data_IF_829996464684
#
_entry.id   IF_829996464684
#
_cell.length_a   1.000
_cell.length_b   1.000
_cell.length_c   1.000
_cell.angle_alpha   90.00
_cell.angle_beta   90.00
_cell.angle_gamma   90.00
#
_symmetry.space_group_name_H-M   'P 1'
#
loop_
_entity.id
_entity.type
_entity.pdbx_description
1 polymer ?
#
# COMPACT_ATOMS: atom_id res chain seq x y z
N UNK A 1 17.66 17.29 -7.57
CA UNK A 1 17.24 18.62 -8.05
C UNK A 1 16.42 18.14 -9.40
N UNK A 2 15.39 18.66 -9.92
CA UNK A 2 14.61 18.23 -11.56
C UNK A 2 15.07 19.77 -12.13
N UNK A 3 15.42 18.99 -12.94
CA UNK A 3 15.98 20.64 -14.44
C UNK A 3 14.70 21.32 -14.65
N UNK A 4 14.93 22.76 -14.88
CA UNK A 4 13.86 23.23 -16.15
C UNK A 4 12.96 22.49 -16.80
N UNK A 5 13.71 21.51 -17.40
CA UNK A 5 13.20 20.21 -18.61
C UNK A 5 12.36 19.75 -18.22
N UNK A 6 12.99 19.09 -16.83
CA UNK A 6 11.80 18.27 -16.05
C UNK A 6 10.87 18.61 -15.31
N UNK A 7 10.11 20.00 -15.31
CA UNK A 7 9.76 20.67 -14.32
C UNK A 7 8.58 21.23 -16.10
N UNK A 8 9.20 21.25 -17.13
CA UNK A 8 8.01 21.55 -18.14
C UNK A 8 7.25 20.43 -18.70
N UNK A 9 8.14 18.66 -18.75
CA UNK A 9 7.69 17.84 -19.07
C UNK A 9 6.91 17.44 -18.02
N UNK A 10 7.23 17.54 -16.61
CA UNK A 10 6.20 17.07 -15.76
C UNK A 10 4.75 17.99 -15.88
N UNK A 11 4.80 19.16 -16.09
CA UNK A 11 3.77 20.30 -16.55
C UNK A 11 2.85 19.26 -17.46
N UNK A 12 3.72 19.30 -18.70
CA UNK A 12 3.26 18.62 -19.80
C UNK A 12 2.65 17.82 -19.59
N UNK A 13 3.14 16.62 -19.04
CA UNK A 13 2.78 15.32 -18.70
C UNK A 13 1.66 15.14 -17.65
N UNK A 14 1.21 16.05 -16.91
CA UNK A 14 0.26 16.18 -15.72
C UNK A 14 -1.29 16.84 -16.76
N UNK A 15 -1.11 17.87 -17.50
CA UNK A 15 -2.32 18.04 -18.39
C UNK A 15 -2.85 16.68 -19.65
N UNK A 16 -1.97 16.00 -19.81
CA UNK A 16 -1.95 14.68 -20.30
C UNK A 16 -2.72 13.28 -19.55
N UNK A 17 -2.46 13.84 -18.17
CA UNK A 17 -2.67 12.82 -17.02
C UNK A 17 -4.51 12.39 -17.25
N UNK A 18 -4.81 11.25 -17.19
CA UNK A 18 -6.15 10.75 -17.23
C UNK A 18 -6.79 10.48 -15.09
N UNK A 19 -5.67 11.14 -14.57
CA UNK A 19 -5.69 10.73 -13.54
C UNK A 19 -7.35 11.40 -12.60
N UNK A 20 -8.06 10.83 -11.80
CA UNK A 20 -9.10 11.67 -11.18
C UNK A 20 -8.81 13.11 -10.68
N UNK A 21 -9.90 13.77 -11.52
CA UNK A 21 -9.99 15.70 -11.63
C UNK A 21 -11.08 15.97 -10.65
N UNK A 22 -12.12 14.77 -10.41
CA UNK A 22 -13.53 15.63 -10.26
C UNK A 22 -12.70 14.94 -8.37
N UNK A 23 -13.37 16.07 -7.32
CA UNK A 23 -13.36 16.00 -5.68
C UNK A 23 -13.75 13.96 -5.26
N UNK A 24 -14.76 14.15 -6.14
CA UNK A 24 -15.23 12.69 -5.41
C UNK A 24 -14.47 11.26 -6.07
N UNK A 25 -13.54 11.74 -7.86
CA UNK A 25 -12.70 10.66 -8.49
C UNK A 25 -11.53 10.74 -7.19
N UNK A 26 -11.45 11.84 -7.18
CA UNK A 26 -9.81 11.60 -5.70
C UNK A 26 -10.15 11.46 -4.35
N UNK A 27 -11.27 11.38 -3.88
CA UNK A 27 -11.57 10.88 -2.73
C UNK A 27 -11.65 9.02 -2.83
N UNK A 28 -11.97 8.70 -4.21
CA UNK A 28 -11.71 7.57 -4.12
C UNK A 28 -11.06 6.49 -4.41
N UNK A 29 -9.55 7.52 -5.07
CA UNK A 29 -8.21 7.01 -5.10
C UNK A 29 -7.69 6.97 -3.81
N UNK A 30 -7.96 8.32 -3.26
CA UNK A 30 -7.37 8.57 -1.46
C UNK A 30 -8.08 7.29 -0.76
N UNK A 31 -9.19 6.65 -0.45
CA UNK A 31 -9.79 5.95 -0.39
C UNK A 31 -9.12 4.47 -0.38
N UNK A 32 -8.25 4.29 -1.62
CA UNK A 32 -7.51 3.22 -2.02
C UNK A 32 -5.75 3.40 -2.01
N UNK A 33 -5.54 4.79 -1.29
CA UNK A 33 -4.51 4.63 -0.83
C UNK A 33 -4.43 4.65 0.71
N UNK A 34 -6.17 4.38 1.56
CA UNK A 34 -5.98 4.75 2.42
C UNK A 34 -6.94 3.01 3.35
N UNK A 35 -7.58 2.31 2.80
CA UNK A 35 -8.01 1.38 3.68
C UNK A 35 -6.60 0.91 4.62
N UNK A 36 -5.70 0.88 4.33
CA UNK A 36 -4.53 0.44 5.21
C UNK A 36 -3.66 1.35 5.57
N UNK A 37 -3.71 2.73 5.74
CA UNK A 37 -2.68 3.56 6.38
C UNK A 37 -1.40 4.31 5.54
N UNK A 38 -0.91 3.89 4.39
CA UNK A 38 0.00 4.07 3.45
C UNK A 38 -0.14 5.71 3.16
N UNK A 39 -0.76 6.24 3.53
CA UNK A 39 -0.46 8.12 3.20
C UNK A 39 -0.59 8.79 4.57
N UNK A 40 -0.67 8.19 5.74
CA UNK A 40 -0.55 8.71 6.72
C UNK A 40 0.17 10.13 7.69
N UNK A 41 -0.12 11.31 7.86
CA UNK A 41 1.79 11.61 8.14
C UNK A 41 2.24 10.84 9.71
N UNK A 42 3.08 10.44 9.59
CA UNK A 42 3.47 9.32 10.81
C UNK A 42 4.01 10.58 11.84
N UNK A 43 4.19 11.40 11.45
CA UNK A 43 4.67 12.41 12.92
C UNK A 43 3.57 13.02 13.27
N UNK A 44 2.39 12.84 12.71
CA UNK A 44 1.11 13.65 13.31
C UNK A 44 0.30 12.66 14.34
N UNK A 45 0.55 11.24 13.91
CA UNK A 45 -0.06 9.81 14.71
C UNK A 45 0.84 9.69 15.96
N UNK A 46 0.52 10.16 17.38
CA UNK A 46 0.68 10.05 18.42
C UNK A 46 1.78 8.49 18.65
N UNK A 47 1.25 7.50 17.82
CA UNK A 47 1.95 6.00 18.43
C UNK A 47 3.32 6.22 17.82
N UNK A 48 3.54 6.71 16.38
CA UNK A 48 4.79 6.57 15.43
C UNK A 48 5.52 8.04 15.73
N UNK A 49 5.08 9.12 16.43
CA UNK A 49 5.72 10.80 16.61
C UNK A 49 6.85 9.88 17.55
N UNK A 50 6.60 9.73 18.92
CA UNK A 50 7.82 9.12 19.47
C UNK A 50 8.59 8.31 18.90
N UNK A 51 8.67 7.69 17.60
CA UNK A 51 9.63 6.66 17.46
C UNK A 51 10.28 7.58 16.43
N UNK A 52 9.52 8.65 15.69
CA UNK A 52 10.14 9.64 14.89
C UNK A 52 11.23 10.40 15.36
N UNK A 53 10.79 10.81 16.69
CA UNK A 53 11.70 11.66 17.70
C UNK A 53 13.24 11.03 18.19
N UNK A 54 12.86 9.45 18.66
CA UNK A 54 13.61 8.57 19.20
C UNK A 54 14.49 8.28 17.65
N UNK A 55 14.18 8.23 16.96
CA UNK A 55 15.04 7.86 15.40
C UNK A 55 15.94 9.35 14.91
N UNK A 56 14.64 10.14 15.16
CA UNK A 56 15.47 11.37 14.56
C UNK A 56 16.61 12.02 15.59
N UNK A 57 16.60 11.63 17.01
CA UNK A 57 18.03 11.87 17.99
C UNK A 57 18.91 11.03 17.96
N UNK A 58 18.73 9.45 17.41
CA UNK A 58 19.93 8.82 17.13
C UNK A 58 20.43 9.15 15.57
N UNK A 59 19.56 9.85 14.97
CA UNK A 59 20.26 10.35 13.49
C UNK A 59 21.24 11.47 13.52
N UNK A 60 20.59 12.71 14.07
CA UNK A 60 21.22 13.51 14.43
C UNK A 60 22.74 13.60 15.73
N UNK A 61 22.45 12.85 16.48
CA UNK A 61 23.53 12.44 17.17
C UNK A 61 23.08 12.81 19.13
N UNK A 62 24.13 12.30 20.16
CA UNK A 62 23.86 12.82 21.46
C UNK A 62 23.93 13.88 21.87
N UNK A 63 24.51 15.12 20.99
CA UNK A 63 24.42 16.66 21.32
C UNK A 63 23.95 17.41 20.30
N UNK A 64 23.29 16.83 19.39
CA UNK A 64 22.01 17.99 18.49
C UNK A 64 21.13 18.10 19.24
N UNK A 65 20.82 19.62 19.85
CA UNK A 65 20.33 20.61 19.89
C UNK A 65 18.99 20.68 19.08
N UNK A 66 17.67 21.78 19.86
CA UNK A 66 16.76 21.98 18.81
C UNK A 66 17.70 22.84 17.66
N UNK A 67 17.35 22.25 16.06
CA UNK A 67 17.69 23.31 15.31
C UNK A 67 17.77 22.71 13.81
N UNK A 68 18.79 22.96 13.26
CA UNK A 68 18.12 22.58 11.39
C UNK A 68 18.40 21.16 11.28
N UNK A 69 19.35 20.62 11.90
CA UNK A 69 20.46 19.29 11.75
C UNK A 69 19.19 18.48 12.78
N UNK A 70 18.79 18.42 13.64
CA UNK A 70 17.25 17.82 14.47
C UNK A 70 16.19 17.89 13.43
N UNK A 71 15.76 18.48 12.57
CA UNK A 71 14.79 18.73 11.71
C UNK A 71 14.81 18.20 10.77
N UNK A 72 16.02 18.25 9.70
CA UNK A 72 16.64 17.71 8.54
C UNK A 72 16.41 15.65 9.34
N UNK A 73 16.75 15.60 10.24
CA UNK A 73 16.90 14.31 10.95
C UNK A 73 15.42 13.64 11.28
N UNK A 74 14.62 14.87 11.74
CA UNK A 74 13.05 14.17 11.79
C UNK A 74 13.00 13.73 10.55
N UNK A 75 12.81 14.34 9.35
CA UNK A 75 12.35 14.12 8.39
C UNK A 75 13.13 12.39 7.91
N UNK A 76 14.51 12.44 7.54
CA UNK A 76 14.89 10.91 7.44
C UNK A 76 14.13 10.26 8.14
N UNK A 77 13.69 10.34 9.18
CA UNK A 77 13.15 9.78 10.18
C UNK A 77 12.02 9.03 10.21
N UNK A 78 11.35 10.17 9.49
CA UNK A 78 9.83 9.90 9.05
C UNK A 78 9.86 9.25 7.51
N UNK A 79 10.41 9.27 7.28
CA UNK A 79 10.69 8.33 5.71
C UNK A 79 11.57 7.45 5.97
N UNK A 80 12.14 6.77 6.66
CA UNK A 80 12.65 5.77 7.06
C UNK A 80 11.64 4.67 7.64
N UNK A 81 10.80 5.13 8.78
CA UNK A 81 9.76 4.72 9.16
C UNK A 81 8.50 4.28 8.42
N UNK A 82 8.18 5.22 7.41
CA UNK A 82 7.65 4.84 6.23
C UNK A 82 7.93 3.44 5.47
N UNK A 83 9.06 3.72 5.08
CA UNK A 83 9.83 2.40 4.22
C UNK A 83 9.34 1.18 4.97
N UNK A 84 10.00 1.58 6.66
CA UNK A 84 9.44 0.27 7.54
C UNK A 84 8.07 -0.52 7.01
N UNK A 85 7.11 0.76 7.58
CA UNK A 85 5.72 0.03 7.31
C UNK A 85 5.52 -0.38 6.04
N UNK A 86 5.96 0.14 5.25
CA UNK A 86 5.59 -0.68 3.35
C UNK A 86 6.37 -1.66 3.41
N UNK A 87 7.22 -2.06 3.80
CA UNK A 87 8.18 -3.28 3.76
C UNK A 87 6.98 -4.40 4.75
N UNK A 88 6.63 -4.01 6.35
CA UNK A 88 5.77 -4.93 7.11
C UNK A 88 4.51 -5.52 6.33
N UNK A 89 4.25 -3.91 5.87
CA UNK A 89 2.67 -4.54 5.23
C UNK A 89 3.02 -5.53 3.87
N UNK A 90 4.19 -5.59 2.92
CA UNK A 90 4.83 -6.05 1.85
C UNK A 90 4.53 -7.59 2.62
N UNK A 91 5.40 -7.97 3.68
CA UNK A 91 5.62 -8.97 4.48
C UNK A 91 4.34 -9.97 4.54
N UNK A 92 3.62 -9.22 5.29
CA UNK A 92 2.44 -10.04 5.55
C UNK A 92 1.27 -10.11 4.27
N UNK A 93 1.38 -9.53 3.07
CA UNK A 93 0.60 -10.15 1.64
C UNK A 93 1.16 -11.25 1.62
N UNK A 94 2.68 -11.29 1.13
CA UNK A 94 3.57 -12.51 1.18
C UNK A 94 2.96 -13.87 1.76
N UNK A 95 3.32 -13.08 2.82
CA UNK A 95 2.82 -14.47 4.25
C UNK A 95 1.32 -14.83 4.06
N UNK A 96 0.08 -14.17 3.49
CA UNK A 96 -0.93 -14.54 2.80
C UNK A 96 -0.81 -15.39 1.90
N UNK A 97 -0.17 -15.06 0.91
CA UNK A 97 -0.12 -15.63 -0.30
C UNK A 97 0.39 -16.57 -0.48
N UNK A 98 1.67 -17.09 0.29
CA UNK A 98 1.89 -18.42 0.82
C UNK A 98 1.16 -19.45 1.42
N UNK A 99 0.20 -18.74 2.43
CA UNK A 99 -0.71 -19.62 2.56
C UNK A 99 -2.01 -20.20 2.05
N UNK A 100 -2.46 -19.21 1.14
CA UNK A 100 -2.93 -19.84 -0.10
C UNK A 100 -2.82 -20.68 -1.03
N UNK A 101 -1.68 -20.24 -1.33
CA UNK A 101 -1.22 -21.61 -2.48
C UNK A 101 -0.93 -22.54 -2.30
N UNK A 102 -0.24 -22.69 -0.78
CA UNK A 102 -0.40 -24.08 0.12
C UNK A 102 -1.62 -24.70 0.35
N UNK A 103 -3.14 -24.04 0.36
CA UNK A 103 -4.24 -24.49 0.34
C UNK A 103 -4.68 -24.92 -1.15
N UNK A 104 -4.19 -23.82 -1.90
CA UNK A 104 -4.68 -24.55 -3.68
C UNK A 104 -4.23 -26.22 -3.46
N UNK A 105 -2.82 -26.01 -3.21
CA UNK A 105 -1.67 -27.20 -3.19
C UNK A 105 -2.32 -28.65 -2.88
N UNK A 106 -2.96 -28.73 -1.26
CA UNK A 106 -3.54 -29.25 -0.82
C UNK A 106 -4.87 -30.10 -1.53
N UNK A 107 -5.50 -29.41 -2.53
CA UNK A 107 -6.23 -30.36 -3.52
C UNK A 107 -7.99 -30.57 -3.13
N UNK A 108 -8.16 -29.65 -2.63
CA UNK A 108 -9.71 -29.69 -2.64
C UNK A 108 -10.26 -29.41 -4.16
N UNK A 109 -11.39 -29.90 -4.87
CA UNK A 109 -11.91 -30.40 -5.71
C UNK A 109 -12.91 -29.00 -5.96
N UNK A 110 -12.23 -27.57 -6.16
CA UNK A 110 -13.73 -26.75 -6.27
C UNK A 110 -14.94 -26.97 -7.03
N UNK A 111 -16.30 -26.36 -6.28
CA UNK A 111 -17.24 -26.68 -6.61
C UNK A 111 -17.17 -26.14 -8.31
N UNK A 112 -17.66 -26.81 -9.21
CA UNK A 112 -18.34 -26.36 -10.34
C UNK A 112 -19.22 -25.75 -10.18
N UNK A 113 -19.82 -25.11 -10.73
CA UNK A 113 -20.99 -23.62 -11.38
C UNK A 113 -22.31 -24.68 -11.27
N UNK A 114 -22.27 -25.55 -11.74
CA UNK A 114 -23.11 -27.10 -11.77
C UNK A 114 -23.51 -27.11 -10.04
N UNK A 115 -22.88 -27.45 -9.48
CA UNK A 115 -22.94 -27.87 -8.11
C UNK A 115 -23.26 -26.80 -7.47
N UNK A 116 -22.66 -25.73 -7.63
CA UNK A 116 -22.85 -24.34 -6.97
C UNK A 116 -24.69 -23.90 -7.02
N UNK A 117 -24.78 -24.08 -8.51
CA UNK A 117 -26.34 -23.70 -8.92
C UNK A 117 -27.47 -24.69 -8.11
N UNK A 118 -26.70 -25.72 -8.43
CA UNK A 118 -27.81 -27.20 -8.21
C UNK A 118 -27.84 -26.71 -6.27
N UNK A 119 -26.85 -26.58 -5.23
CA UNK A 119 -26.79 -26.17 -4.00
C UNK A 119 -27.68 -24.96 -3.77
N UNK A 120 -28.00 -23.89 -4.35
CA UNK A 120 -28.51 -23.02 -4.61
C UNK A 120 -30.00 -23.19 -4.71
N UNK A 121 -30.39 -24.17 -5.88
CA UNK A 121 -31.78 -24.42 -5.76
C UNK A 121 -32.06 -25.86 -4.75
N UNK A 122 -31.52 -26.58 -4.37
CA UNK A 122 -31.97 -27.18 -3.26
C UNK A 122 -32.35 -26.59 -1.79
N UNK A 123 -31.55 -25.00 -1.91
CA UNK A 123 -31.75 -24.30 -0.66
C UNK A 123 -33.00 -23.52 -0.67
N UNK A 124 -33.69 -23.51 -2.08
CA UNK A 124 -34.88 -22.76 -2.57
C UNK A 124 -34.44 -21.42 -2.80
N UNK A 125 -33.17 -21.35 -3.49
CA UNK A 125 -32.79 -19.97 -3.42
C UNK A 125 -33.69 -19.92 -4.80
N UNK A 126 -34.13 -18.53 -5.12
CA UNK A 126 -34.01 -17.87 -6.29
C UNK A 126 -33.34 -17.54 -7.16
N UNK A 127 -33.46 -16.66 -8.70
CA UNK A 127 -32.05 -16.65 -9.47
C UNK A 127 -31.23 -15.82 -8.98
N UNK A 128 -31.68 -14.66 -8.37
CA UNK A 128 -30.94 -13.15 -8.15
C UNK A 128 -29.74 -13.84 -6.48
N UNK A 129 -30.49 -14.41 -5.88
CA UNK A 129 -29.90 -15.08 -4.70
C UNK A 129 -28.84 -16.09 -5.21
N UNK A 130 -29.30 -16.93 -5.75
CA UNK A 130 -28.02 -17.90 -6.85
C UNK A 130 -26.94 -17.44 -7.26
N UNK A 131 -27.31 -16.46 -8.05
CA UNK A 131 -26.17 -15.98 -8.68
C UNK A 131 -24.97 -15.13 -7.40
N UNK A 132 -25.57 -14.64 -6.72
CA UNK A 132 -25.03 -13.86 -5.63
C UNK A 132 -23.79 -14.79 -4.97
N UNK A 133 -24.76 -15.58 -4.08
CA UNK A 133 -23.97 -17.00 -3.76
C UNK A 133 -22.75 -17.45 -4.44
N UNK A 134 -23.24 -17.79 -5.77
CA UNK A 134 -21.98 -18.21 -6.70
C UNK A 134 -20.74 -17.47 -6.69
N UNK A 135 -21.34 -15.89 -6.94
CA UNK A 135 -20.20 -15.16 -7.27
C UNK A 135 -19.54 -14.66 -5.62
N UNK A 136 -20.12 -15.37 -4.89
CA UNK A 136 -19.56 -14.78 -3.28
C UNK A 136 -18.48 -16.04 -3.39
N UNK A 137 -18.98 -17.13 -3.41
CA UNK A 137 -17.99 -18.19 -3.31
C UNK A 137 -16.72 -18.65 -4.23
N UNK A 138 -17.06 -18.23 -5.26
CA UNK A 138 -15.81 -18.01 -6.42
C UNK A 138 -15.01 -16.79 -5.97
N UNK A 139 -15.39 -15.40 -5.49
CA UNK A 139 -14.42 -14.28 -4.68
C UNK A 139 -13.89 -15.60 -3.41
N UNK A 140 -14.47 -16.17 -2.82
CA UNK A 140 -13.41 -16.83 -1.34
C UNK A 140 -12.96 -17.63 -1.72
N UNK A 141 -12.79 -18.17 -2.91
CA UNK A 141 -11.46 -19.38 -3.49
C UNK A 141 -10.39 -18.92 -3.44
N UNK A 142 -9.48 -19.41 -3.30
CA UNK A 142 -7.94 -19.41 -2.94
C UNK A 142 -7.61 -18.65 -4.46
N UNK A 143 -8.01 -19.56 -5.24
CA UNK A 143 -7.24 -18.48 -7.04
C UNK A 143 -7.73 -17.01 -6.87
N UNK A 144 -9.22 -17.07 -5.92
CA UNK A 144 -9.06 -15.28 -6.86
C UNK A 144 -8.74 -14.67 -5.82
N UNK A 145 -8.50 -15.08 -4.80
CA UNK A 145 -7.83 -14.21 -3.77
C UNK A 145 -6.61 -14.35 -4.31
N UNK A 146 -5.36 -14.90 -4.37
CA UNK A 146 -4.18 -14.70 -4.78
C UNK A 146 -3.90 -13.93 -5.87
N UNK A 147 -4.92 -13.93 -6.75
CA UNK A 147 -5.19 -13.19 -8.10
C UNK A 147 -5.33 -11.31 -7.61
N UNK A 148 -5.97 -11.06 -6.28
CA UNK A 148 -6.38 -9.99 -5.60
C UNK A 148 -5.14 -9.65 -4.45
N UNK A 149 -4.29 -10.40 -4.26
CA UNK A 149 -2.95 -10.22 -3.28
C UNK A 149 -1.85 -9.93 -4.71
N UNK A 150 -1.71 -10.55 -5.76
CA UNK A 150 -1.04 -9.98 -6.33
C UNK A 150 -0.92 -8.53 -6.63
N UNK A 151 -2.47 -8.06 -7.23
CA UNK A 151 -2.84 -6.88 -7.72
C UNK A 151 -1.98 -5.74 -6.54
N UNK A 152 -2.44 -6.48 -5.31
CA UNK A 152 -2.18 -5.30 -4.29
C UNK A 152 0.19 -5.26 -4.32
N UNK A 153 0.33 -6.19 -4.01
CA UNK A 153 1.96 -6.28 -4.00
C UNK A 153 2.15 -5.55 -5.24
N UNK A 154 1.99 -5.58 -6.70
CA UNK A 154 2.11 -4.96 -7.56
C UNK A 154 2.03 -3.09 -7.22
N UNK A 155 0.82 -2.74 -6.41
CA UNK A 155 0.81 -1.34 -6.21
C UNK A 155 1.93 -1.02 -5.36
N UNK A 156 1.71 -1.72 -4.17
CA UNK A 156 2.55 -1.77 -3.12
C UNK A 156 4.45 -1.46 -3.79
N UNK A 157 4.60 -2.42 -4.96
CA UNK A 157 6.43 -1.53 -4.79
C UNK A 157 6.60 -0.34 -5.55
N UNK A 158 5.40 0.55 -5.93
CA UNK A 158 5.23 1.74 -6.35
C UNK A 158 5.62 2.57 -5.37
N UNK A 159 4.56 2.84 -4.06
CA UNK A 159 5.05 3.33 -2.58
C UNK A 159 6.26 2.77 -2.19
N UNK A 160 6.88 1.58 -2.02
CA UNK A 160 8.15 0.96 -1.60
C UNK A 160 9.57 1.78 -2.53
N UNK A 161 9.22 1.69 -3.59
CA UNK A 161 10.53 2.91 -4.73
C UNK A 161 10.21 4.39 -4.53
N UNK A 162 9.21 4.38 -4.26
CA UNK A 162 8.69 6.36 -4.05
C UNK A 162 9.34 6.36 -2.26
N UNK A 163 9.44 5.89 -1.12
CA UNK A 163 9.62 5.73 0.10
C UNK A 163 11.27 5.74 0.02
N UNK A 164 12.03 5.04 -1.18
CA UNK A 164 13.24 4.59 -0.84
C UNK A 164 14.18 5.70 -1.54
N UNK A 165 13.21 6.24 -2.65
CA UNK A 165 13.67 7.54 -3.71
C UNK A 165 13.77 8.73 -2.47
N UNK A 166 12.76 8.88 -1.56
CA UNK A 166 12.93 9.95 -0.71
C UNK A 166 13.81 9.72 0.27
N UNK A 167 13.40 8.49 1.22
CA UNK A 167 14.68 8.63 2.22
C UNK A 167 16.06 9.24 1.48
N UNK A 168 16.69 7.96 0.47
CA UNK A 168 17.91 8.75 -0.37
C UNK A 168 18.37 10.14 -0.53
N UNK A 169 17.28 10.80 -0.99
CA UNK A 169 17.11 12.45 -1.03
C UNK A 169 17.83 12.86 0.62
N UNK A 170 16.53 12.62 1.26
CA UNK A 170 16.95 13.65 2.27
C UNK A 170 18.10 12.96 3.18
N UNK A 171 18.78 11.63 3.16
CA UNK A 171 20.18 11.61 3.97
C UNK A 171 20.91 12.44 3.06
N UNK A 172 21.21 12.32 1.33
CA UNK A 172 22.03 13.20 1.43
C UNK A 172 22.03 14.67 1.34
N UNK A 173 20.76 15.05 1.56
CA UNK A 173 20.30 16.86 2.07
C UNK A 173 21.09 16.49 3.03
N UNK A 174 21.11 15.79 4.05
CA UNK A 174 21.39 15.80 5.40
C UNK A 174 23.19 15.93 5.50
N UNK A 175 23.77 14.77 4.74
CA UNK A 175 25.26 14.57 4.42
C UNK A 175 25.46 15.64 3.33
N UNK A 176 25.15 17.36 3.15
CA UNK A 176 25.77 18.11 2.32
C UNK A 176 26.18 18.74 3.34
N UNK A 177 27.95 19.31 2.85
CA UNK A 177 28.44 20.29 3.61
C UNK A 177 27.57 21.38 3.84
#
# INVERSE_FOLDING_TARGET
>A
MTSPAQTAANRENARKSTGPRTRAGKDRASRNAFRHGLAVDLSADPRWGLQVEEVARAIAGPRAGEGPALAAARLVAEAQLHLVRIRSIRAGLLSELDRLLREMEKGGAEPSTLTLVKAGLDAGLNNKEIHAMVAATRRSQPAARVSGLIGQLSRLDRYERRAIARRKSLVRELDAP
#
